data_IF_085974304700
#
_entry.id   IF_085974304700
#
_cell.length_a   1.000
_cell.length_b   1.000
_cell.length_c   1.000
_cell.angle_alpha   90.00
_cell.angle_beta   90.00
_cell.angle_gamma   90.00
#
_symmetry.space_group_name_H-M   'P 1'
#
loop_
_entity.id
_entity.type
_entity.pdbx_description
1 polymer ?
#
# COMPACT_ATOMS: atom_id res chain seq x y z
N UNK A 1 18.19 -57.67 -54.61
CA UNK A 1 19.13 -57.04 -54.12
C UNK A 1 18.44 -56.25 -52.61
N UNK A 2 18.59 -56.56 -51.54
CA UNK A 2 17.86 -56.07 -50.96
C UNK A 2 19.20 -55.41 -50.19
N UNK A 3 18.72 -53.85 -50.09
CA UNK A 3 19.49 -53.05 -49.23
C UNK A 3 18.85 -52.79 -47.44
N UNK A 4 19.60 -53.27 -46.98
CA UNK A 4 19.45 -53.08 -45.32
C UNK A 4 19.74 -52.29 -44.44
N UNK A 5 19.56 -51.15 -44.04
CA UNK A 5 20.48 -49.76 -43.42
C UNK A 5 20.13 -50.37 -41.64
N UNK A 6 21.33 -50.35 -41.30
CA UNK A 6 21.49 -50.07 -39.90
C UNK A 6 20.93 -49.35 -39.07
N UNK A 7 19.93 -49.73 -37.96
CA UNK A 7 19.10 -48.72 -37.17
C UNK A 7 20.28 -48.11 -35.76
N UNK A 8 20.67 -47.19 -35.97
CA UNK A 8 21.51 -46.64 -34.52
C UNK A 8 20.58 -45.76 -33.74
N UNK A 9 20.71 -47.10 -32.72
CA UNK A 9 19.97 -46.42 -31.12
C UNK A 9 20.88 -45.37 -30.39
N UNK A 10 20.57 -43.99 -30.56
CA UNK A 10 21.03 -43.33 -29.39
C UNK A 10 20.29 -43.36 -28.21
N UNK A 11 21.04 -43.39 -27.38
CA UNK A 11 20.53 -44.19 -25.83
C UNK A 11 20.87 -42.53 -24.82
N UNK A 12 19.81 -41.81 -25.11
CA UNK A 12 19.83 -40.54 -24.35
C UNK A 12 20.40 -40.65 -22.61
N UNK A 13 21.12 -40.68 -22.12
CA UNK A 13 21.22 -40.73 -20.32
C UNK A 13 20.49 -39.37 -19.93
N UNK A 14 19.81 -39.80 -18.99
CA UNK A 14 19.12 -38.54 -18.09
C UNK A 14 19.65 -38.50 -17.56
N UNK A 15 20.89 -37.77 -17.22
CA UNK A 15 21.63 -37.49 -15.52
C UNK A 15 20.20 -36.94 -14.56
N UNK A 16 19.72 -37.47 -13.35
CA UNK A 16 19.11 -37.03 -12.36
C UNK A 16 19.84 -36.21 -11.72
N UNK A 17 20.28 -34.85 -11.39
CA UNK A 17 20.70 -34.32 -10.13
C UNK A 17 19.97 -34.53 -9.23
N UNK A 18 20.31 -35.12 -8.27
CA UNK A 18 19.87 -34.99 -6.89
C UNK A 18 19.80 -33.62 -6.53
N UNK A 19 18.51 -32.79 -6.01
CA UNK A 19 19.03 -31.52 -5.16
C UNK A 19 20.12 -31.83 -4.33
N UNK A 20 20.45 -31.24 -3.97
CA UNK A 20 21.65 -30.47 -2.76
C UNK A 20 20.74 -29.90 -1.63
N UNK A 21 20.84 -31.09 -0.99
CA UNK A 21 20.29 -30.50 0.65
C UNK A 21 20.90 -29.23 1.16
N UNK A 22 19.68 -28.11 1.24
CA UNK A 22 20.04 -26.76 1.83
C UNK A 22 20.54 -26.86 3.03
N UNK A 23 21.64 -26.50 4.06
CA UNK A 23 21.83 -26.49 5.27
C UNK A 23 20.95 -25.71 5.45
N UNK A 24 20.00 -25.65 6.86
CA UNK A 24 19.17 -25.05 7.43
C UNK A 24 20.18 -24.02 8.33
N UNK A 25 20.62 -22.75 7.73
CA UNK A 25 21.40 -21.91 8.48
C UNK A 25 19.87 -21.09 9.45
N UNK A 26 20.32 -21.66 10.46
CA UNK A 26 19.56 -21.10 11.77
C UNK A 26 19.70 -19.60 12.19
N UNK A 27 18.03 -19.38 11.62
CA UNK A 27 18.13 -17.35 11.83
C UNK A 27 17.71 -16.34 11.02
N UNK A 28 17.91 -16.47 9.67
CA UNK A 28 17.45 -15.53 8.75
C UNK A 28 15.95 -15.55 8.54
N UNK A 29 15.50 -14.57 8.50
CA UNK A 29 14.18 -13.95 8.18
C UNK A 29 14.15 -14.45 6.74
N UNK A 30 12.68 -15.29 6.51
CA UNK A 30 12.60 -15.97 5.05
C UNK A 30 11.92 -14.33 4.09
N UNK A 31 12.44 -13.56 4.32
CA UNK A 31 12.22 -12.30 3.29
C UNK A 31 12.98 -11.88 2.03
N UNK A 32 13.55 -12.96 1.79
CA UNK A 32 14.46 -13.45 0.41
C UNK A 32 12.87 -13.71 -0.52
N UNK A 33 11.80 -14.94 -0.14
CA UNK A 33 11.06 -15.45 -0.72
C UNK A 33 9.69 -14.00 -0.96
N UNK A 34 9.77 -12.95 -0.13
CA UNK A 34 9.10 -12.11 -0.78
C UNK A 34 8.88 -12.16 -2.12
N UNK A 35 7.60 -11.17 -2.66
CA UNK A 35 7.46 -10.96 -4.29
C UNK A 35 8.13 -9.73 -4.23
N UNK A 36 8.54 -9.49 -5.38
CA UNK A 36 9.36 -8.16 -6.26
C UNK A 36 7.45 -7.59 -6.68
N UNK A 37 7.34 -6.52 -6.54
CA UNK A 37 5.85 -5.96 -7.09
C UNK A 37 6.02 -5.01 -8.49
N UNK A 38 7.16 -4.35 -8.53
CA UNK A 38 7.60 -3.44 -9.61
C UNK A 38 7.26 -3.96 -10.91
N UNK A 39 6.25 -3.75 -11.33
CA UNK A 39 5.85 -3.58 -12.82
C UNK A 39 6.35 -2.93 -13.88
N UNK A 40 6.93 -3.62 -14.92
CA UNK A 40 7.11 -2.83 -15.97
C UNK A 40 6.58 -2.03 -16.91
N UNK A 41 6.88 -0.79 -16.67
CA UNK A 41 6.09 0.02 -17.46
C UNK A 41 4.75 0.33 -16.39
N UNK A 42 4.88 0.30 -15.32
CA UNK A 42 3.82 0.25 -14.42
C UNK A 42 3.79 1.37 -13.10
N UNK A 43 3.09 1.28 -12.21
CA UNK A 43 2.93 2.23 -10.84
C UNK A 43 2.41 1.15 -9.68
N UNK A 44 3.34 1.44 -8.85
CA UNK A 44 2.60 0.50 -7.57
C UNK A 44 2.26 1.21 -6.38
N UNK A 45 1.22 1.36 -5.93
CA UNK A 45 0.92 2.06 -4.69
C UNK A 45 0.41 1.40 -3.48
N UNK A 46 1.16 1.51 -2.63
CA UNK A 46 0.97 0.90 -1.12
C UNK A 46 0.22 1.65 -0.09
N UNK A 47 -0.42 1.65 0.64
CA UNK A 47 -0.97 1.75 1.62
C UNK A 47 -0.07 0.80 2.35
N UNK A 48 -0.13 1.24 3.87
CA UNK A 48 0.93 0.45 5.05
C UNK A 48 0.88 1.04 6.34
N UNK A 49 -0.71 0.53 7.57
CA UNK A 49 0.30 1.00 8.71
C UNK A 49 1.40 -0.07 9.49
N UNK A 50 2.36 0.67 10.02
CA UNK A 50 3.41 -0.04 10.04
C UNK A 50 3.69 -0.21 11.85
N UNK A 51 2.59 0.14 12.64
CA UNK A 51 1.98 0.14 13.93
C UNK A 51 3.16 0.13 15.07
N UNK A 52 2.82 1.62 15.09
CA UNK A 52 3.69 2.49 16.08
C UNK A 52 5.45 2.49 16.02
N UNK A 53 5.58 2.41 14.77
CA UNK A 53 7.06 2.05 13.92
C UNK A 53 8.14 3.26 14.52
N UNK A 54 9.27 2.66 14.91
CA UNK A 54 9.31 1.44 14.69
C UNK A 54 9.35 0.50 16.44
N UNK A 55 8.33 -0.43 16.51
CA UNK A 55 7.40 -1.23 17.56
C UNK A 55 8.71 -1.79 18.32
N UNK A 56 9.99 -2.50 17.60
CA UNK A 56 11.37 -3.34 18.32
C UNK A 56 12.02 -2.16 18.06
N UNK A 57 12.24 -0.94 17.66
CA UNK A 57 13.48 -0.40 17.83
C UNK A 57 14.41 -0.81 16.37
N UNK A 58 15.53 -1.40 16.33
CA UNK A 58 16.63 -1.40 15.33
C UNK A 58 15.60 -3.48 13.96
N UNK A 59 15.13 -3.73 15.42
CA UNK A 59 14.43 -4.76 14.52
C UNK A 59 13.50 -4.80 13.40
N UNK A 60 12.55 -3.46 14.10
CA UNK A 60 11.51 -3.82 12.93
C UNK A 60 12.14 -2.62 11.90
N UNK A 61 13.30 -1.30 12.20
CA UNK A 61 13.42 -0.58 11.45
C UNK A 61 14.43 -1.58 10.25
N UNK A 62 15.17 -2.40 10.59
CA UNK A 62 16.46 -3.84 9.70
C UNK A 62 14.90 -4.20 8.76
N UNK A 63 13.77 -4.85 9.91
CA UNK A 63 12.88 -5.53 8.94
C UNK A 63 11.75 -5.06 7.61
N UNK A 64 11.08 -3.99 7.89
CA UNK A 64 10.80 -2.43 7.48
C UNK A 64 11.48 -2.14 5.91
N UNK A 65 13.07 -1.77 6.28
CA UNK A 65 13.90 -1.68 5.12
C UNK A 65 13.94 -2.74 4.42
N UNK A 66 14.62 -3.96 5.07
CA UNK A 66 14.74 -5.51 4.02
C UNK A 66 13.13 -5.72 3.12
N UNK A 67 11.86 -5.54 3.66
CA UNK A 67 10.48 -5.43 2.99
C UNK A 67 10.30 -4.45 1.80
N UNK A 68 10.88 -3.41 2.07
CA UNK A 68 10.53 -1.95 1.06
C UNK A 68 11.87 -2.32 -0.03
N UNK A 69 12.63 -2.47 0.04
CA UNK A 69 13.52 -2.77 -0.65
C UNK A 69 13.35 -4.43 -1.43
N UNK A 70 12.64 -5.20 -0.82
CA UNK A 70 12.16 -6.81 -1.69
C UNK A 70 11.30 -6.45 -2.55
N UNK A 71 10.07 -5.72 -1.64
CA UNK A 71 9.12 -5.40 -2.72
C UNK A 71 8.99 -4.62 -4.21
N UNK A 72 9.80 -3.57 -3.39
CA UNK A 72 10.63 -2.40 -4.83
C UNK A 72 9.41 -1.85 -5.46
N UNK A 73 8.47 -1.72 -4.61
CA UNK A 73 6.94 -0.71 -5.21
C UNK A 73 7.44 0.90 -5.35
N UNK A 74 6.62 1.08 -6.11
CA UNK A 74 6.93 3.23 -6.25
C UNK A 74 6.88 3.68 -5.34
N UNK A 75 5.90 3.68 -4.39
CA UNK A 75 5.09 4.80 -4.04
C UNK A 75 4.47 3.88 -2.62
N UNK A 76 5.26 4.03 -1.25
CA UNK A 76 4.35 3.86 0.14
C UNK A 76 3.76 4.32 0.70
N UNK A 77 2.76 4.17 0.85
CA UNK A 77 1.75 5.35 1.74
C UNK A 77 1.55 5.16 3.19
N UNK A 78 2.67 5.17 4.21
CA UNK A 78 2.71 4.54 5.71
C UNK A 78 2.24 5.57 6.81
N UNK A 79 1.71 4.50 7.63
CA UNK A 79 0.86 5.20 8.72
C UNK A 79 2.01 4.71 10.28
N UNK A 80 1.33 5.03 11.07
CA UNK A 80 1.84 5.13 12.13
C UNK A 80 3.22 5.35 12.75
N UNK A 81 3.90 6.32 12.08
CA UNK A 81 5.58 6.75 12.43
C UNK A 81 5.05 7.76 14.03
N UNK A 82 5.99 6.89 14.79
CA UNK A 82 5.95 7.11 15.68
C UNK A 82 7.01 7.96 16.79
N UNK A 83 8.22 7.22 15.62
CA UNK A 83 9.38 8.11 16.15
C UNK A 83 10.25 8.90 14.42
N UNK A 84 9.84 9.97 14.12
CA UNK A 84 10.71 10.55 12.87
C UNK A 84 11.99 10.19 12.96
N UNK A 85 13.14 10.28 13.58
CA UNK A 85 14.10 9.96 13.62
C UNK A 85 14.25 9.13 13.19
N UNK A 86 13.71 7.55 13.69
CA UNK A 86 13.94 6.63 13.59
C UNK A 86 13.76 5.65 11.55
N UNK A 87 12.53 6.65 11.26
CA UNK A 87 11.92 7.11 9.87
C UNK A 87 13.49 7.26 9.56
N UNK A 88 13.50 8.74 9.50
CA UNK A 88 14.67 8.83 8.74
C UNK A 88 16.03 8.86 8.97
N UNK A 89 16.35 7.62 9.79
CA UNK A 89 17.20 6.59 9.55
C UNK A 89 16.72 5.38 8.88
N UNK A 90 16.07 5.16 9.04
CA UNK A 90 15.60 4.22 7.38
C UNK A 90 15.12 5.03 6.21
N UNK A 91 15.22 5.73 6.40
CA UNK A 91 14.58 6.43 4.61
C UNK A 91 16.69 6.69 3.88
N UNK A 92 17.10 7.44 4.70
CA UNK A 92 18.36 7.50 4.54
C UNK A 92 19.10 6.36 4.09
N UNK A 93 18.92 4.96 4.19
CA UNK A 93 19.20 3.80 4.11
C UNK A 93 18.49 3.15 2.96
N UNK A 94 17.43 3.65 2.13
CA UNK A 94 16.84 3.58 1.11
C UNK A 94 17.22 4.66 -0.30
N UNK A 95 18.06 4.48 -0.74
CA UNK A 95 18.92 5.48 -1.27
C UNK A 95 18.01 5.51 -2.73
N UNK A 96 17.42 4.76 -3.56
CA UNK A 96 16.48 4.84 -4.45
C UNK A 96 15.21 5.57 -3.68
N UNK A 97 14.54 5.84 -2.74
CA UNK A 97 13.86 6.70 -2.50
C UNK A 97 13.66 8.13 -1.78
N UNK A 98 12.93 8.60 -1.70
CA UNK A 98 12.61 10.20 -1.38
C UNK A 98 11.87 10.05 -0.53
N UNK A 99 11.58 11.08 0.58
CA UNK A 99 9.97 10.94 1.32
C UNK A 99 9.52 12.10 1.88
N UNK A 100 8.16 12.61 1.67
CA UNK A 100 7.60 13.32 2.67
C UNK A 100 7.06 12.68 4.07
N UNK A 101 6.97 13.13 5.21
CA UNK A 101 6.48 13.07 6.37
C UNK A 101 5.66 13.93 7.15
N UNK A 102 4.60 13.79 7.52
CA UNK A 102 3.42 15.06 7.96
C UNK A 102 4.48 15.81 9.22
N UNK A 103 3.91 17.47 9.27
CA UNK A 103 4.46 18.26 10.30
C UNK A 103 3.16 18.37 11.54
N UNK A 104 2.53 18.12 10.96
CA UNK A 104 1.03 18.74 11.56
C UNK A 104 0.53 17.85 12.94
N UNK A 105 1.18 16.69 13.54
CA UNK A 105 0.98 15.51 14.04
C UNK A 105 2.37 15.83 15.20
N UNK A 106 1.58 15.56 16.84
CA UNK A 106 2.99 15.43 17.35
C UNK A 106 2.65 13.74 18.01
N UNK A 107 1.81 13.25 17.06
CA UNK A 107 2.00 11.70 17.36
C UNK A 107 1.60 10.43 16.19
N UNK A 108 2.14 9.96 15.94
CA UNK A 108 1.48 9.08 14.64
C UNK A 108 1.21 9.48 13.54
N UNK A 109 2.77 9.93 12.67
CA UNK A 109 3.03 11.28 11.54
C UNK A 109 2.94 9.65 10.26
N UNK A 110 2.18 10.46 9.18
CA UNK A 110 1.67 9.90 8.13
C UNK A 110 3.29 10.16 7.09
N UNK A 111 3.55 9.13 6.40
CA UNK A 111 4.54 9.56 5.26
C UNK A 111 4.25 8.95 3.87
N UNK A 112 4.66 9.46 3.31
CA UNK A 112 4.67 9.19 1.65
C UNK A 112 6.06 8.92 1.34
N UNK A 113 6.61 7.39 0.97
CA UNK A 113 8.01 7.10 0.40
C UNK A 113 7.87 6.76 -0.97
N UNK A 114 8.85 7.24 -2.16
CA UNK A 114 8.33 7.44 -3.61
C UNK A 114 10.18 7.27 -3.97
N UNK A 115 9.68 6.62 -5.06
CA UNK A 115 11.21 6.28 -6.39
C UNK A 115 11.46 7.56 -6.77
N UNK A 116 12.68 8.20 -6.62
CA UNK A 116 12.99 9.71 -6.30
C UNK A 116 13.18 10.01 -7.78
N UNK A 117 13.45 8.97 -9.02
CA UNK A 117 13.59 9.30 -9.88
C UNK A 117 12.55 9.23 -10.98
N UNK A 118 11.81 8.52 -10.27
CA UNK A 118 10.03 8.52 -11.17
C UNK A 118 9.20 9.53 -11.08
N UNK A 119 9.68 10.35 -9.67
CA UNK A 119 8.52 11.08 -9.08
C UNK A 119 8.67 12.43 -8.65
N UNK A 120 8.33 13.21 -8.73
CA UNK A 120 8.72 14.71 -8.31
C UNK A 120 7.14 15.32 -8.12
N UNK A 121 7.73 15.29 -5.84
CA UNK A 121 6.72 15.75 -5.38
C UNK A 121 7.07 17.54 -6.06
N UNK A 122 5.63 17.99 -6.35
CA UNK A 122 5.39 19.76 -6.60
C UNK A 122 4.93 20.37 -5.34
N UNK A 123 3.70 19.73 -4.65
CA UNK A 123 3.58 20.17 -3.33
C UNK A 123 3.79 19.75 -1.98
N UNK A 124 3.16 19.96 -1.21
CA UNK A 124 2.74 19.04 0.10
C UNK A 124 1.96 19.92 0.89
N UNK A 125 1.27 19.03 1.82
CA UNK A 125 0.41 20.23 2.93
C UNK A 125 -0.07 19.37 3.54
N UNK A 126 -0.82 19.57 4.75
CA UNK A 126 -1.69 18.92 5.70
C UNK A 126 -3.00 19.40 5.19
N UNK A 127 -4.08 18.80 5.47
CA UNK A 127 -5.25 18.87 5.00
C UNK A 127 -6.00 18.93 6.25
N UNK A 128 -7.29 19.80 6.22
CA UNK A 128 -8.04 19.88 7.49
C UNK A 128 -7.86 20.15 8.70
N UNK A 129 -6.59 21.19 8.89
CA UNK A 129 -5.92 21.51 9.95
C UNK A 129 -7.42 22.16 11.15
N UNK A 130 -8.33 22.76 10.47
CA UNK A 130 -9.41 23.69 11.32
C UNK A 130 -10.24 22.17 11.74
N UNK A 131 -9.87 21.01 11.27
CA UNK A 131 -10.76 19.94 11.76
C UNK A 131 -10.42 18.24 12.25
N UNK A 132 -9.14 18.57 13.27
CA UNK A 132 -7.71 17.60 13.66
C UNK A 132 -9.05 16.84 14.57
N UNK A 133 -9.73 17.02 15.36
CA UNK A 133 -10.46 15.83 15.42
C UNK A 133 -11.10 15.12 15.32
N UNK A 134 -11.96 15.35 13.99
CA UNK A 134 -12.61 14.13 12.92
C UNK A 134 -11.62 13.40 12.69
N UNK A 135 -10.25 13.76 12.14
CA UNK A 135 -9.14 13.27 11.32
C UNK A 135 -8.41 12.88 12.44
N UNK A 136 -8.83 12.42 13.84
CA UNK A 136 -7.89 12.11 14.77
C UNK A 136 -6.68 12.69 15.08
N UNK A 137 -6.76 13.73 15.05
CA UNK A 137 -5.03 14.18 15.41
C UNK A 137 -4.56 13.96 14.59
N UNK A 138 -4.69 13.55 13.36
CA UNK A 138 -3.66 13.44 12.09
C UNK A 138 -4.02 13.67 11.03
N UNK A 139 -3.73 15.18 10.81
CA UNK A 139 -4.28 16.08 9.56
C UNK A 139 -4.17 15.36 8.22
N UNK A 140 -4.57 14.91 7.08
CA UNK A 140 -4.69 14.05 5.92
C UNK A 140 -2.76 14.62 5.85
N UNK A 141 -1.87 13.48 4.84
CA UNK A 141 -0.99 14.26 3.85
C UNK A 141 -1.21 14.69 2.79
N UNK A 142 -1.59 15.52 2.37
CA UNK A 142 -1.26 15.66 0.91
C UNK A 142 -0.56 15.96 0.09
N UNK A 143 0.00 15.43 -0.95
CA UNK A 143 1.11 15.81 -1.94
C UNK A 143 0.13 15.99 -3.48
N UNK A 144 0.89 16.84 -4.50
CA UNK A 144 0.79 17.10 -6.21
C UNK A 144 1.95 16.13 -6.16
N UNK A 145 1.89 15.19 -6.94
CA UNK A 145 2.83 14.71 -7.45
C UNK A 145 3.01 14.37 -9.37
N UNK A 146 4.16 14.24 -10.01
CA UNK A 146 4.30 14.23 -11.41
C UNK A 146 5.25 12.75 -11.41
N UNK A 147 4.39 11.80 -12.02
CA UNK A 147 4.98 10.64 -12.79
C UNK A 147 5.42 11.15 -13.97
N UNK A 148 7.31 10.52 -13.83
CA UNK A 148 7.75 11.33 -14.85
C UNK A 148 8.36 9.91 -15.89
N UNK A 149 8.22 8.73 -15.96
CA UNK A 149 7.80 7.70 -16.48
C UNK A 149 7.41 8.02 -18.21
N UNK A 150 7.05 6.67 -18.82
CA UNK A 150 6.04 6.53 -19.75
C UNK A 150 4.75 6.83 -20.09
N UNK A 151 4.31 7.75 -20.67
CA UNK A 151 2.82 8.73 -20.14
C UNK A 151 2.82 8.70 -18.50
N UNK A 152 3.67 10.07 -18.74
CA UNK A 152 3.81 11.49 -17.56
C UNK A 152 2.22 11.88 -17.42
N UNK A 153 2.17 11.45 -16.02
CA UNK A 153 0.91 12.56 -15.44
C UNK A 153 1.11 13.16 -14.32
N UNK A 154 -0.11 14.22 -14.33
CA UNK A 154 0.08 14.50 -12.58
C UNK A 154 -1.11 14.03 -11.68
N UNK A 155 -0.84 13.94 -10.75
CA UNK A 155 -1.70 13.18 -9.29
C UNK A 155 -1.92 13.86 -8.42
N UNK A 156 -2.52 14.09 -7.54
CA UNK A 156 -2.99 14.21 -6.04
C UNK A 156 -3.23 12.67 -5.36
N UNK A 157 -1.76 12.78 -4.43
CA UNK A 157 -1.98 11.63 -3.29
C UNK A 157 -2.35 12.03 -2.36
N UNK A 158 -2.99 11.60 -1.83
CA UNK A 158 -3.65 11.75 0.17
C UNK A 158 -3.51 10.68 0.81
N UNK A 159 -2.69 10.35 1.65
CA UNK A 159 -2.33 9.54 2.67
C UNK A 159 -3.26 9.72 4.13
N UNK A 160 -3.92 9.06 4.81
CA UNK A 160 -4.76 9.56 6.23
C UNK A 160 -4.41 7.92 6.40
N UNK A 161 -4.80 8.30 8.37
CA UNK A 161 -5.33 7.60 8.95
C UNK A 161 -6.18 8.23 10.30
N UNK A 162 -7.45 7.42 9.67
CA UNK A 162 -8.18 7.82 10.72
C UNK A 162 -8.93 6.97 11.60
N UNK A 163 -9.84 7.43 12.42
CA UNK A 163 -10.28 7.21 13.79
C UNK A 163 -10.29 5.73 14.13
N UNK A 164 -9.93 4.75 14.66
CA UNK A 164 -9.78 3.42 14.95
C UNK A 164 -11.05 3.11 15.76
N UNK A 165 -11.97 1.93 16.04
CA UNK A 165 -12.82 1.11 16.91
C UNK A 165 -14.04 1.67 16.92
N UNK A 166 -15.00 0.92 17.60
CA UNK A 166 -16.44 1.17 17.43
C UNK A 166 -16.79 2.66 18.04
N UNK A 167 -15.85 3.02 18.62
CA UNK A 167 -16.44 4.63 19.01
C UNK A 167 -16.25 5.52 18.25
N UNK A 168 -15.10 4.87 17.02
CA UNK A 168 -14.45 6.12 16.09
C UNK A 168 -15.84 5.89 14.79
N UNK A 169 -16.75 5.66 14.79
CA UNK A 169 -17.94 5.73 14.10
C UNK A 169 -18.22 7.41 13.21
N UNK A 170 -18.72 8.01 14.64
CA UNK A 170 -19.13 9.56 13.96
C UNK A 170 -17.87 10.03 13.53
N UNK A 171 -16.77 9.77 14.29
CA UNK A 171 -15.72 10.76 13.62
C UNK A 171 -15.53 10.34 12.47
N UNK A 172 -15.32 8.97 12.50
CA UNK A 172 -14.94 8.56 10.68
C UNK A 172 -15.78 8.95 9.30
N UNK A 173 -17.05 8.91 9.66
CA UNK A 173 -18.15 9.53 8.91
C UNK A 173 -17.95 10.85 8.70
N UNK A 174 -18.01 11.97 9.83
CA UNK A 174 -17.41 13.17 9.57
C UNK A 174 -16.10 13.79 8.85
N UNK A 175 -15.08 13.11 8.72
CA UNK A 175 -14.11 12.97 8.19
C UNK A 175 -14.28 12.95 7.27
N UNK A 176 -14.86 11.29 6.30
CA UNK A 176 -15.53 11.20 5.13
C UNK A 176 -16.46 12.12 4.48
N UNK A 177 -17.36 12.78 5.05
CA UNK A 177 -17.98 14.06 4.63
C UNK A 177 -17.21 15.51 4.07
N UNK A 178 -16.23 15.26 5.37
CA UNK A 178 -15.37 16.97 5.09
C UNK A 178 -14.47 16.43 3.53
N UNK A 179 -13.73 14.91 3.77
CA UNK A 179 -13.21 14.44 2.63
C UNK A 179 -13.64 14.85 1.10
N UNK A 180 -14.87 14.50 1.02
CA UNK A 180 -15.94 14.46 0.02
C UNK A 180 -15.99 15.72 -0.72
N UNK A 181 -16.57 16.92 0.43
CA UNK A 181 -16.65 17.68 0.11
C UNK A 181 -15.34 18.73 -0.49
N UNK A 182 -14.48 18.12 0.33
CA UNK A 182 -12.86 18.51 -0.60
C UNK A 182 -12.58 18.47 -1.80
N UNK A 183 -12.66 17.04 -2.14
CA UNK A 183 -12.79 16.15 -3.40
C UNK A 183 -13.52 16.78 -4.46
N UNK A 184 -14.59 17.08 -4.20
CA UNK A 184 -15.58 17.79 -5.09
C UNK A 184 -15.15 19.35 -5.50
N UNK A 185 -14.58 20.11 -4.41
CA UNK A 185 -14.24 21.36 -4.87
C UNK A 185 -13.02 21.10 -5.40
N UNK A 186 -11.95 20.59 -5.56
CA UNK A 186 -10.98 20.24 -5.94
C UNK A 186 -11.01 20.05 -7.52
N UNK A 187 -12.17 18.96 -8.04
CA UNK A 187 -12.16 18.70 -9.30
C UNK A 187 -13.28 19.80 -9.93
N UNK A 188 -13.60 20.23 -9.21
CA UNK A 188 -14.36 21.38 -9.77
C UNK A 188 -13.56 22.92 -10.63
N UNK A 189 -12.48 22.72 -9.43
CA UNK A 189 -11.27 23.93 -9.92
C UNK A 189 -10.06 23.34 -10.59
N UNK A 190 -10.48 22.38 -11.10
CA UNK A 190 -9.43 21.60 -12.30
C UNK A 190 -8.09 20.21 -11.77
N UNK A 191 -8.61 20.66 -10.25
CA UNK A 191 -7.92 19.29 -9.61
C UNK A 191 -8.00 17.80 -9.67
N UNK A 192 -7.60 17.16 -10.61
CA UNK A 192 -7.92 15.83 -10.92
C UNK A 192 -7.19 14.60 -10.63
N UNK A 193 -7.28 13.42 -11.02
CA UNK A 193 -6.10 12.59 -10.74
C UNK A 193 -6.14 12.14 -8.84
N UNK A 194 -7.08 12.18 -8.05
CA UNK A 194 -6.91 11.76 -6.88
C UNK A 194 -6.72 10.75 -6.45
N UNK A 195 -5.90 10.18 -5.29
CA UNK A 195 -5.33 8.73 -5.27
C UNK A 195 -5.40 8.90 -3.50
N UNK A 196 -6.43 8.58 -2.85
CA UNK A 196 -6.62 8.57 -1.73
C UNK A 196 -6.41 7.21 -1.00
N UNK A 197 -5.91 7.07 -0.11
CA UNK A 197 -5.34 5.94 0.45
C UNK A 197 -4.90 5.98 1.89
N UNK A 198 -5.15 5.28 2.47
CA UNK A 198 -4.51 4.83 4.42
C UNK A 198 -5.14 3.82 4.65
N UNK A 199 -4.82 4.13 6.43
CA UNK A 199 -5.75 3.05 7.47
C UNK A 199 -7.39 3.86 7.32
N UNK A 200 -8.35 3.07 6.57
CA UNK A 200 -9.50 4.21 6.66
C UNK A 200 -9.97 3.53 8.22
N UNK A 201 -9.54 2.64 9.00
CA UNK A 201 -10.59 1.86 10.19
C UNK A 201 -12.09 1.77 10.06
N UNK A 202 -12.46 1.40 8.89
CA UNK A 202 -13.25 0.90 8.81
C UNK A 202 -13.71 -0.10 7.28
N UNK A 203 -14.66 -0.66 7.35
CA UNK A 203 -14.50 -1.97 6.16
C UNK A 203 -15.89 -1.08 5.30
N UNK A 204 -15.77 -1.30 4.39
CA UNK A 204 -16.33 -0.57 2.81
C UNK A 204 -17.66 -1.81 2.57
N UNK A 205 -17.51 -3.21 2.89
CA UNK A 205 -18.30 -4.15 2.95
C UNK A 205 -19.14 -4.11 4.33
N UNK A 206 -19.19 -3.73 5.09
CA UNK A 206 -20.15 -3.37 6.50
C UNK A 206 -21.33 -2.49 6.22
N UNK A 207 -22.54 -3.45 6.67
CA UNK A 207 -23.92 -2.70 6.68
C UNK A 207 -23.86 -1.65 6.65
N UNK A 208 -25.01 -0.97 5.58
CA UNK A 208 -25.51 0.79 5.30
C UNK A 208 -25.42 1.48 6.67
N UNK A 209 -25.72 1.10 8.00
CA UNK A 209 -25.78 1.60 9.06
C UNK A 209 -25.27 1.97 9.88
N UNK A 210 -23.87 0.44 9.36
CA UNK A 210 -22.48 0.49 10.03
C UNK A 210 -21.45 1.26 9.31
N UNK A 211 -21.32 1.80 8.21
CA UNK A 211 -20.35 2.05 7.39
C UNK A 211 -19.96 3.77 7.11
N UNK A 212 -18.96 3.59 7.24
CA UNK A 212 -19.00 5.15 7.52
C UNK A 212 -18.43 6.06 6.18
N UNK A 213 -18.60 5.07 4.77
CA UNK A 213 -18.04 5.19 3.75
C UNK A 213 -19.33 5.79 2.56
N UNK A 214 -20.58 5.59 3.16
CA UNK A 214 -21.72 5.39 1.97
C UNK A 214 -21.91 6.87 1.31
N UNK A 215 -21.41 7.96 1.17
CA UNK A 215 -21.61 8.85 0.57
C UNK A 215 -20.24 9.11 -0.44
N UNK A 216 -19.17 8.12 -0.64
CA UNK A 216 -18.38 7.52 -1.47
C UNK A 216 -18.83 6.39 -2.56
N UNK A 217 -19.30 5.67 -1.79
CA UNK A 217 -20.36 4.48 -2.75
C UNK A 217 -21.22 4.63 -2.94
N UNK A 218 -21.99 5.76 -3.03
CA UNK A 218 -23.19 6.14 -3.61
C UNK A 218 -23.28 7.06 -4.93
N UNK A 219 -21.20 7.86 -4.39
CA UNK A 219 -20.96 8.75 -5.76
C UNK A 219 -20.19 7.69 -6.14
N UNK A 220 -20.79 6.87 -7.17
CA UNK A 220 -19.66 5.40 -7.56
C UNK A 220 -19.41 6.43 -9.01
N UNK A 221 -19.96 7.46 -10.11
CA UNK A 221 -19.60 8.00 -10.74
C UNK A 221 -18.51 8.50 -10.96
N UNK A 222 -17.85 9.64 -9.50
CA UNK A 222 -17.00 10.44 -8.91
C UNK A 222 -15.72 9.73 -8.53
N UNK A 223 -16.00 8.64 -7.90
CA UNK A 223 -15.10 7.86 -6.90
C UNK A 223 -15.17 6.29 -6.41
N UNK A 224 -14.48 5.76 -6.42
CA UNK A 224 -14.18 3.97 -6.96
C UNK A 224 -12.61 3.91 -5.68
N UNK A 225 -13.41 2.89 -5.02
CA UNK A 225 -12.44 1.89 -4.07
C UNK A 225 -11.82 0.79 -5.04
N UNK A 226 -10.31 1.01 -5.75
CA UNK A 226 -9.93 0.05 -6.37
C UNK A 226 -9.39 -1.13 -5.62
N UNK A 227 -9.79 -1.18 -4.35
CA UNK A 227 -9.70 -2.36 -3.09
C UNK A 227 -11.40 -3.31 -2.76
N UNK A 228 -12.19 -2.42 -3.93
CA UNK A 228 -13.77 -2.76 -3.16
C UNK A 228 -13.85 -4.57 -3.68
N UNK A 229 -13.87 -5.03 -4.23
CA UNK A 229 -13.99 -6.63 -4.42
C UNK A 229 -13.05 -7.78 -3.47
N UNK A 230 -11.83 -6.85 -2.91
CA UNK A 230 -11.16 -7.13 -2.33
C UNK A 230 -11.81 -7.58 -0.77
N UNK A 231 -12.32 -6.04 -0.47
CA UNK A 231 -12.96 -6.33 0.74
C UNK A 231 -14.15 -6.93 0.95
N UNK A 232 -15.10 -7.11 -0.08
CA UNK A 232 -16.00 -7.96 -0.41
C UNK A 232 -16.25 -9.13 -0.61
N UNK A 233 -14.70 -9.62 -0.81
CA UNK A 233 -14.46 -11.30 -0.84
C UNK A 233 -14.40 -11.87 0.68
N UNK A 234 -14.79 -13.25 0.40
CA UNK A 234 -15.79 -14.51 1.08
C UNK A 234 -14.28 -14.99 1.41
N UNK A 235 -13.31 -14.48 1.54
CA UNK A 235 -12.30 -15.39 2.39
C UNK A 235 -11.04 -14.30 2.98
N UNK A 236 -10.60 -14.67 3.98
CA UNK A 236 -9.60 -13.73 4.86
C UNK A 236 -8.09 -13.96 4.23
N UNK A 237 -8.09 -13.93 2.92
CA UNK A 237 -6.77 -13.79 2.40
C UNK A 237 -6.28 -12.27 1.99
N UNK A 238 -7.41 -11.94 1.80
CA UNK A 238 -7.47 -10.22 1.38
C UNK A 238 -7.53 -9.44 2.74
N UNK A 239 -8.02 -9.57 3.67
CA UNK A 239 -8.25 -8.89 5.07
C UNK A 239 -6.49 -8.28 5.20
N UNK A 240 -6.69 -6.89 5.24
CA UNK A 240 -5.49 -6.31 5.74
C UNK A 240 -5.64 -5.62 7.06
N UNK A 241 -6.65 -6.29 7.92
CA UNK A 241 -6.44 -6.19 9.54
C UNK A 241 -6.43 -7.85 9.89
N UNK A 242 -5.69 -8.77 9.88
CA UNK A 242 -6.33 -9.95 10.04
C UNK A 242 -6.54 -10.47 11.59
N UNK A 243 -6.03 -9.74 12.79
CA UNK A 243 -6.34 -10.27 14.08
C UNK A 243 -7.61 -10.29 14.03
N UNK A 244 -8.42 -9.27 13.58
CA UNK A 244 -9.73 -8.48 13.77
C UNK A 244 -10.33 -9.15 12.19
N UNK A 245 -10.49 -10.15 11.69
CA UNK A 245 -10.44 -10.34 10.37
C UNK A 245 -11.62 -9.18 9.74
N UNK A 246 -10.64 -8.27 8.94
CA UNK A 246 -11.34 -7.05 8.09
C UNK A 246 -10.43 -6.21 7.26
N UNK A 247 -11.37 -5.84 5.98
CA UNK A 247 -10.61 -5.01 5.30
C UNK A 247 -10.63 -3.74 5.32
N UNK A 248 -9.86 -2.91 6.30
CA UNK A 248 -9.37 -1.66 6.43
C UNK A 248 -8.50 -0.48 6.00
N UNK A 249 -7.76 -1.06 5.32
CA UNK A 249 -6.77 -0.47 4.54
C UNK A 249 -7.07 -0.21 3.11
N UNK A 250 -7.80 1.11 2.43
CA UNK A 250 -8.36 1.01 1.43
C UNK A 250 -7.49 2.56 0.36
N UNK A 251 -7.95 2.08 -0.94
CA UNK A 251 -7.49 3.09 -1.89
C UNK A 251 -8.43 3.31 -2.68
N UNK A 252 -8.92 4.50 -2.87
CA UNK A 252 -10.03 5.35 -3.84
C UNK A 252 -9.17 6.09 -4.71
N UNK A 253 -10.08 6.38 -5.87
CA UNK A 253 -9.50 7.19 -6.98
C UNK A 253 -10.42 7.65 -7.28
N UNK A 254 -10.32 9.06 -8.16
CA UNK A 254 -11.59 9.88 -8.60
C UNK A 254 -11.73 9.40 -10.21
N UNK A 255 -13.00 9.96 -11.21
CA UNK A 255 -13.21 9.22 -12.32
C UNK A 255 -12.27 9.45 -13.38
N UNK A 256 -10.90 10.60 -13.15
CA UNK A 256 -10.04 11.00 -14.26
C UNK A 256 -9.23 9.65 -13.89
N UNK A 257 -9.02 8.68 -12.91
CA UNK A 257 -8.57 7.36 -12.92
C UNK A 257 -8.84 6.19 -13.19
N UNK A 258 -10.52 6.24 -13.82
CA UNK A 258 -10.95 5.11 -13.70
C UNK A 258 -10.46 3.95 -14.98
N UNK A 259 -10.06 4.58 -15.73
CA UNK A 259 -9.38 4.15 -17.02
C UNK A 259 -8.32 3.10 -16.36
N UNK A 260 -7.70 3.66 -15.81
CA UNK A 260 -6.51 2.98 -15.07
C UNK A 260 -6.68 1.70 -14.20
N UNK A 261 -8.07 1.62 -13.61
CA UNK A 261 -7.94 0.89 -12.42
C UNK A 261 -8.26 -0.58 -13.59
N UNK A 262 -8.81 -0.04 -14.72
CA UNK A 262 -9.02 -1.31 -15.37
C UNK A 262 -8.02 -1.94 -16.40
N UNK A 263 -6.62 -1.49 -16.11
CA UNK A 263 -5.69 -1.80 -16.37
C UNK A 263 -5.04 -2.73 -15.17
N UNK A 264 -5.64 -2.73 -13.63
CA UNK A 264 -4.40 -3.18 -12.73
C UNK A 264 -5.18 -3.79 -11.62
N UNK A 265 -4.54 -4.30 -10.73
CA UNK A 265 -4.84 -5.61 -9.67
C UNK A 265 -4.53 -4.89 -8.62
N UNK A 266 -5.57 -4.98 -7.58
CA UNK A 266 -4.94 -5.40 -5.70
C UNK A 266 -4.93 -6.08 -5.38
N UNK A 267 -3.69 -6.28 -4.47
CA UNK A 267 -3.40 -6.90 -3.71
C UNK A 267 -3.13 -7.20 -2.24
N UNK A 268 -3.57 -7.99 -1.40
CA UNK A 268 -2.98 -7.75 0.02
C UNK A 268 -1.70 -8.79 0.01
N UNK A 269 -0.75 -7.61 0.91
CA UNK A 269 0.73 -8.67 0.74
C UNK A 269 0.83 -9.54 2.34
N UNK A 270 0.47 -10.57 2.30
CA UNK A 270 0.31 -11.79 3.51
C UNK A 270 2.10 -11.59 3.68
N UNK A 271 2.56 -10.85 4.41
CA UNK A 271 3.93 -10.60 5.40
C UNK A 271 4.23 -11.94 6.19
N UNK A 272 3.09 -12.28 7.15
CA UNK A 272 2.82 -12.84 8.12
C UNK A 272 3.64 -14.27 7.30
N UNK A 273 3.11 -14.64 6.40
CA UNK A 273 3.66 -16.04 5.42
C UNK A 273 5.13 -16.15 5.53
N UNK A 274 5.53 -14.96 5.21
CA UNK A 274 7.90 -15.42 4.92
C UNK A 274 8.19 -14.85 6.02
N UNK A 275 7.24 -13.91 7.26
CA UNK A 275 8.04 -13.59 8.47
C UNK A 275 7.88 -14.07 9.18
N UNK A 276 8.21 -14.83 10.24
CA UNK A 276 7.68 -15.59 11.50
C UNK A 276 7.39 -14.38 12.78
N UNK A 277 6.48 -13.83 13.57
CA UNK A 277 6.56 -13.15 14.51
C UNK A 277 6.22 -11.79 13.52
N UNK A 278 5.96 -11.54 12.56
CA UNK A 278 5.24 -10.11 11.83
C UNK A 278 4.46 -9.08 12.48
N UNK A 279 3.23 -9.98 12.91
CA UNK A 279 2.57 -8.75 13.93
C UNK A 279 3.46 -8.39 15.36
N UNK A 280 3.99 -9.38 15.87
CA UNK A 280 5.29 -8.79 16.47
C UNK A 280 6.06 -7.64 16.85
N UNK A 281 6.70 -8.30 15.04
CA UNK A 281 7.90 -7.28 14.81
C UNK A 281 7.83 -6.21 14.69
N UNK A 282 6.39 -6.05 13.61
CA UNK A 282 6.32 -5.34 12.44
C UNK A 282 5.06 -4.26 13.04
N UNK A 283 3.86 -5.07 12.46
CA UNK A 283 2.75 -4.45 12.60
C UNK A 283 1.25 -5.77 11.92
N UNK A 284 0.65 -5.18 12.90
CA UNK A 284 -1.24 -6.24 13.03
C UNK A 284 -1.65 -6.09 11.38
N UNK A 285 -1.20 -4.70 10.66
CA UNK A 285 -1.74 -4.72 9.34
C UNK A 285 -0.88 -5.37 8.39
N UNK A 286 -1.26 -5.82 6.99
CA UNK A 286 -1.32 -6.01 5.93
C UNK A 286 -1.16 -5.09 4.99
N UNK A 287 0.24 -4.72 4.03
CA UNK A 287 0.05 -3.82 2.90
C UNK A 287 -0.78 -4.36 2.08
N UNK A 288 -1.36 -3.36 1.29
CA UNK A 288 -2.41 -3.60 -0.02
C UNK A 288 -1.75 -2.70 -0.71
N UNK A 289 -1.48 -3.12 -2.07
CA UNK A 289 -1.41 -2.54 -3.18
C UNK A 289 -1.92 -2.62 -3.99
N UNK A 290 -2.01 -1.43 -4.70
CA UNK A 290 -2.61 -0.86 -6.18
C UNK A 290 -1.43 -1.07 -7.18
N UNK A 291 -1.99 -1.72 -8.38
CA UNK A 291 -0.88 -1.69 -9.49
C UNK A 291 -1.54 -1.30 -10.80
N UNK A 292 -1.18 -0.07 -11.51
CA UNK A 292 -1.88 -0.18 -12.78
C UNK A 292 -0.81 0.63 -13.59
N UNK A 293 -0.74 0.29 -15.28
CA UNK A 293 -0.39 1.20 -16.07
C UNK A 293 -1.28 2.58 -16.23
N UNK A 294 -0.14 3.88 -16.08
CA UNK A 294 -0.73 5.06 -16.31
C UNK A 294 -0.89 5.37 -17.48
#
# INVERSE_FOLDING_TARGET
>A
MKLVYPLVLVSIFFSCASPTEQENINGGSSVELLPNLNLEDGIEVVTWNIEFFPKLGQRTIDSVKKIIKTLNADIYCLQEISSRNSFEELAESLTEYDFVISEDTDYLNLVVLYKKNDFVVRSQSSLFTDSVYEFAYRPPLRLEMTYLGQNAFDFTLINMHLKCCNNGYDRRKASVDILHDYLNSSVQSGIVNHIVVGDWNDDISDSYNQNSFNIFLEDNDNYRYVTYDNAHSNTNIHDSFPSYPSFIDHIMISADLFEKEGSGDVQTIRLGDYISGYDEIISDHRPVVWRFVP
#
